data_IF_368940102815
#
_entry.id   IF_368940102815
#
_cell.length_a   1.000
_cell.length_b   1.000
_cell.length_c   1.000
_cell.angle_alpha   90.00
_cell.angle_beta   90.00
_cell.angle_gamma   90.00
#
_symmetry.space_group_name_H-M   'P 1'
#
loop_
_entity.id
_entity.type
_entity.pdbx_description
1 polymer ?
#
# COMPACT_ATOMS: atom_id res chain seq x y z
N UNK A 1 5.06 6.30 13.82
CA UNK A 1 5.54 5.45 13.70
C UNK A 1 5.94 6.03 12.25
N UNK A 2 7.34 5.98 11.77
CA UNK A 2 7.77 5.53 10.12
C UNK A 2 8.19 4.22 9.67
N UNK A 3 7.16 3.32 9.14
CA UNK A 3 7.44 2.59 8.62
C UNK A 3 7.53 2.10 6.84
N UNK A 4 8.97 1.38 6.41
CA UNK A 4 8.93 1.32 5.18
C UNK A 4 8.77 -0.55 5.05
N UNK A 5 8.23 -0.66 4.00
CA UNK A 5 7.49 -2.18 3.68
C UNK A 5 8.29 -2.32 1.79
N UNK A 6 9.17 -2.95 2.27
CA UNK A 6 9.92 -3.84 1.20
C UNK A 6 9.23 -4.89 0.15
N UNK A 7 8.84 -4.75 -1.24
CA UNK A 7 7.50 -5.31 -1.72
C UNK A 7 6.85 -5.03 -1.75
N UNK A 8 5.85 -4.52 -2.87
CA UNK A 8 4.17 -4.77 -2.64
C UNK A 8 3.60 -5.68 -3.39
N UNK A 9 3.72 -7.17 -3.27
CA UNK A 9 3.32 -8.37 -3.30
C UNK A 9 2.03 -8.13 -2.38
N UNK A 10 1.56 -9.36 -2.06
CA UNK A 10 0.19 -9.85 -1.80
C UNK A 10 0.39 -9.58 0.12
N UNK A 11 1.62 -9.94 0.58
CA UNK A 11 2.06 -10.01 2.43
C UNK A 11 2.53 -8.60 2.18
N UNK A 12 3.44 -7.68 1.46
CA UNK A 12 3.83 -6.77 1.92
C UNK A 12 2.75 -5.45 1.74
N UNK A 13 1.64 -5.89 0.44
CA UNK A 13 0.58 -4.81 0.60
C UNK A 13 -0.33 -5.07 1.53
N UNK A 14 -0.72 -5.86 2.17
CA UNK A 14 -1.55 -6.32 3.29
C UNK A 14 -1.47 -5.72 4.09
N UNK A 15 0.14 -5.70 4.71
CA UNK A 15 0.85 -5.28 6.17
C UNK A 15 1.11 -3.99 5.67
N UNK A 16 1.55 -3.11 4.75
CA UNK A 16 1.30 -2.15 4.22
C UNK A 16 0.16 -1.03 5.39
N UNK A 17 -0.67 -1.57 3.95
CA UNK A 17 -2.19 -1.13 4.49
C UNK A 17 -2.72 -0.94 5.81
N UNK A 18 -2.40 -2.34 6.10
CA UNK A 18 -2.72 -2.55 8.07
C UNK A 18 -1.86 -1.72 8.62
N UNK A 19 -0.78 -1.27 8.65
CA UNK A 19 -0.08 -0.66 9.94
C UNK A 19 -0.48 0.72 9.13
N UNK A 20 -0.24 1.32 8.07
CA UNK A 20 -1.13 2.58 7.60
C UNK A 20 -2.44 3.01 8.47
N UNK A 21 -3.26 1.86 7.95
CA UNK A 21 -4.80 1.96 9.10
C UNK A 21 -4.56 2.21 10.74
N UNK A 22 -3.53 1.27 11.29
CA UNK A 22 -3.21 1.59 12.49
C UNK A 22 -2.39 3.76 12.76
N UNK A 23 -2.30 4.13 12.05
CA UNK A 23 -2.03 5.16 12.14
C UNK A 23 -0.28 5.76 11.90
N UNK A 24 0.40 4.82 11.41
CA UNK A 24 1.54 4.63 10.94
C UNK A 24 1.88 5.43 9.73
N UNK A 25 2.76 5.97 9.24
CA UNK A 25 3.14 6.62 7.82
C UNK A 25 4.15 5.42 7.50
N UNK A 26 3.57 4.95 6.18
CA UNK A 26 4.35 3.58 5.82
C UNK A 26 4.86 4.37 4.35
N UNK A 27 5.62 3.65 4.16
CA UNK A 27 6.32 3.82 2.68
C UNK A 27 5.93 2.71 2.13
N UNK A 28 5.91 2.04 0.96
CA UNK A 28 5.85 0.69 0.36
C UNK A 28 6.90 0.80 -1.37
N UNK A 29 8.27 0.08 -1.09
CA UNK A 29 8.61 0.37 -1.98
C UNK A 29 9.29 -1.56 -2.89
N UNK A 30 8.86 -1.16 -4.34
CA UNK A 30 9.06 -2.61 -5.33
C UNK A 30 10.23 -2.18 -6.28
N UNK A 31 10.64 -3.27 -6.85
CA UNK A 31 11.71 -3.05 -7.67
C UNK A 31 10.59 -3.35 -9.35
N UNK A 32 9.21 -3.50 -8.64
CA UNK A 32 8.59 -3.84 -9.99
C UNK A 32 7.74 -2.54 -10.24
N UNK A 33 8.55 -1.60 -11.60
CA UNK A 33 7.94 -0.34 -11.67
C UNK A 33 6.47 -0.45 -12.37
N UNK A 34 6.02 -1.58 -12.78
CA UNK A 34 4.57 -1.71 -13.73
C UNK A 34 3.37 -1.97 -12.41
N UNK A 35 4.10 -2.66 -11.32
CA UNK A 35 3.21 -2.49 -10.18
C UNK A 35 2.83 -1.25 -9.20
N UNK A 36 4.54 -0.77 -9.16
CA UNK A 36 4.41 0.45 -8.87
C UNK A 36 3.56 1.61 -8.78
N UNK A 37 3.59 1.78 -10.76
CA UNK A 37 2.43 2.41 -11.48
C UNK A 37 1.02 2.38 -10.96
N UNK A 38 0.72 1.17 -11.17
CA UNK A 38 -0.89 0.45 -10.71
C UNK A 38 -0.66 1.56 -9.81
N UNK A 39 0.28 1.02 -8.61
CA UNK A 39 -0.38 1.15 -7.00
C UNK A 39 -0.94 3.14 -6.82
N UNK A 40 -0.35 3.57 -7.69
CA UNK A 40 -0.13 5.20 -7.37
C UNK A 40 -1.85 5.28 -8.68
N UNK A 41 -1.45 4.58 -9.15
CA UNK A 41 -2.88 4.99 -10.22
C UNK A 41 -4.18 4.68 -9.03
N UNK A 42 -3.70 3.95 -8.06
CA UNK A 42 -5.19 3.00 -7.41
C UNK A 42 -5.57 1.94 -7.61
N UNK A 43 -4.72 1.35 -8.43
CA UNK A 43 -4.91 0.15 -8.94
C UNK A 43 -4.88 -1.17 -8.55
N UNK A 44 -5.22 -2.14 -7.68
CA UNK A 44 -4.44 -2.91 -6.63
C UNK A 44 -4.48 -4.31 -7.11
N UNK A 45 -3.30 -4.83 -7.65
CA UNK A 45 -3.21 -6.19 -8.36
C UNK A 45 -3.79 -7.02 -7.59
N UNK A 46 -3.85 -7.26 -5.99
CA UNK A 46 -4.38 -8.43 -5.63
C UNK A 46 -5.86 -8.09 -5.47
N UNK A 47 -6.14 -9.64 -5.94
CA UNK A 47 -8.18 -9.57 -5.71
C UNK A 47 -8.39 -10.26 -4.07
N UNK A 48 -8.62 -9.26 -3.26
CA UNK A 48 -8.67 -9.44 -1.60
C UNK A 48 -10.03 -8.55 -1.30
N UNK A 49 -10.77 -8.88 -0.71
CA UNK A 49 -11.98 -8.03 -0.47
C UNK A 49 -11.75 -6.90 1.01
N UNK A 50 -12.08 -5.88 0.38
CA UNK A 50 -11.89 -4.95 1.21
C UNK A 50 -10.42 -4.00 1.26
N UNK A 51 -9.42 -4.77 0.64
CA UNK A 51 -8.17 -4.57 0.60
C UNK A 51 -7.94 -2.72 -0.32
N UNK A 52 -8.41 -3.17 -1.79
CA UNK A 52 -8.64 -2.05 -2.24
C UNK A 52 -9.10 -0.67 -1.67
N UNK A 53 -10.20 -0.60 -1.34
CA UNK A 53 -10.93 0.50 -0.22
C UNK A 53 -9.26 1.04 1.03
N UNK A 54 -9.22 -0.04 1.10
CA UNK A 54 -8.25 0.23 2.57
C UNK A 54 -6.47 1.09 1.82
N UNK A 55 -6.43 0.45 0.77
CA UNK A 55 -5.03 0.99 0.57
C UNK A 55 -5.57 2.46 -0.12
N UNK A 56 -7.02 2.91 -0.74
CA UNK A 56 -6.84 3.81 -1.53
C UNK A 56 -7.23 5.23 -0.30
N UNK A 57 -7.72 4.67 0.49
CA UNK A 57 -8.52 5.80 1.54
C UNK A 57 -6.67 6.11 2.48
N UNK A 58 -6.09 4.92 3.01
CA UNK A 58 -4.68 5.57 3.68
C UNK A 58 -3.94 6.12 2.55
N UNK A 59 -4.00 6.12 1.03
CA UNK A 59 -2.83 7.13 0.61
C UNK A 59 -3.52 8.27 0.13
N UNK A 60 -5.09 8.47 -0.08
CA UNK A 60 -5.11 9.58 -0.23
C UNK A 60 -5.32 10.50 1.65
N UNK A 61 -5.25 9.67 2.88
CA UNK A 61 -5.06 10.46 4.04
C UNK A 61 -3.14 10.64 4.13
N UNK A 62 -2.44 10.31 3.21
CA UNK A 62 -1.22 10.62 3.55
C UNK A 62 -0.71 9.79 4.56
N UNK A 63 -1.09 8.37 4.73
CA UNK A 63 -0.64 7.79 5.59
C UNK A 63 0.24 6.54 5.12
N UNK A 64 -0.19 6.28 3.62
CA UNK A 64 0.49 5.56 2.86
C UNK A 64 1.31 6.04 1.82
N UNK A 65 2.12 5.29 1.30
CA UNK A 65 3.13 5.83 -0.06
C UNK A 65 3.18 5.15 -0.56
N UNK A 66 3.84 4.67 -1.82
CA UNK A 66 4.34 3.97 -3.06
C UNK A 66 5.32 4.52 -3.67
#
# INVERSE_FOLDING_TARGET
>A
MNITVVGAGYVGLVSAACFAEMGNTVTCIDVDLSRVAQLKLGVIPIYEPGLELLVQSNVKDGRLHV
#
